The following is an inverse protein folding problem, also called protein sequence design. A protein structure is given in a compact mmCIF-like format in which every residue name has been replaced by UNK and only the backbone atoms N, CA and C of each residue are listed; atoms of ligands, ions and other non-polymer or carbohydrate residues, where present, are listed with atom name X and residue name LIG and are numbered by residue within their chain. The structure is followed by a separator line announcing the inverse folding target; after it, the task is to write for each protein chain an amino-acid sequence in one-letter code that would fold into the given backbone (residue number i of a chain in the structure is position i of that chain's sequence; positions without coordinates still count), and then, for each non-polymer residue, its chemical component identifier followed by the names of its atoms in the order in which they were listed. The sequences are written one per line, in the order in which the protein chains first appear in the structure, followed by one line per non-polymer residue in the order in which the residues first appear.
data_IF_342664108860
#
_entry.id   IF_342664108860
#
_cell.length_a   1.000
_cell.length_b   1.000
_cell.length_c   1.000
_cell.angle_alpha   90.00
_cell.angle_beta   90.00
_cell.angle_gamma   90.00
#
_symmetry.space_group_name_H-M   'P 1'
#
loop_
_entity.id
_entity.type
_entity.pdbx_description
1 polymer ?
#
# COMPACT_ATOMS: atom_id res chain seq x y z
N UNK A 1 -62.35 46.53 21.10
CA UNK A 1 -62.06 44.91 20.63
C UNK A 1 -61.11 44.26 20.82
N UNK A 2 -60.98 43.55 21.73
CA UNK A 2 -59.23 43.09 22.11
C UNK A 2 -59.00 41.17 21.48
N UNK A 3 -58.72 41.21 19.88
CA UNK A 3 -58.08 39.92 19.48
C UNK A 3 -57.46 38.76 20.21
N UNK A 4 -56.79 39.55 21.28
CA UNK A 4 -55.65 38.66 22.16
C UNK A 4 -55.95 37.34 22.68
N UNK A 5 -56.92 36.89 23.25
CA UNK A 5 -57.33 35.83 23.58
C UNK A 5 -57.05 34.49 23.05
N UNK A 6 -57.62 34.52 21.65
CA UNK A 6 -57.66 33.69 20.68
C UNK A 6 -56.65 32.86 20.12
N UNK A 7 -55.17 34.06 20.47
CA UNK A 7 -54.10 33.64 19.95
C UNK A 7 -53.01 33.01 21.05
N UNK A 8 -53.58 33.36 22.42
CA UNK A 8 -53.20 32.30 23.51
C UNK A 8 -53.21 31.26 23.58
N UNK A 9 -54.88 31.02 23.29
CA UNK A 9 -55.88 29.57 23.22
C UNK A 9 -54.20 28.63 22.17
N UNK A 10 -54.11 29.39 21.39
CA UNK A 10 -53.70 28.32 19.99
C UNK A 10 -51.84 28.21 20.29
N UNK A 11 -51.60 29.17 21.09
CA UNK A 11 -50.24 29.05 21.38
C UNK A 11 -49.80 27.98 22.79
N UNK A 12 -51.07 28.04 23.44
CA UNK A 12 -50.84 27.04 24.59
C UNK A 12 -51.30 25.14 23.61
N UNK A 13 -52.81 25.03 23.38
CA UNK A 13 -52.69 24.47 22.39
C UNK A 13 -51.24 23.67 21.73
N UNK A 14 -50.72 24.39 20.97
CA UNK A 14 -49.45 24.21 20.36
C UNK A 14 -48.33 23.28 20.94
N UNK A 15 -48.50 24.48 22.19
CA UNK A 15 -47.13 24.05 23.57
C UNK A 15 -47.45 22.34 23.43
N UNK A 16 -48.64 22.19 23.98
CA UNK A 16 -49.23 20.91 24.90
C UNK A 16 -48.80 19.92 23.58
N UNK A 17 -49.35 20.04 22.27
CA UNK A 17 -49.11 19.00 21.45
C UNK A 17 -47.04 19.03 21.17
N UNK A 18 -46.46 20.11 21.19
CA UNK A 18 -45.21 19.60 20.82
C UNK A 18 -44.18 19.02 21.91
N UNK A 19 -44.59 18.99 23.02
CA UNK A 19 -44.30 19.05 24.43
C UNK A 19 -44.23 17.40 24.90
N UNK A 20 -46.06 17.48 24.28
CA UNK A 20 -46.22 15.81 25.07
C UNK A 20 -46.40 14.52 23.72
N UNK A 21 -46.60 15.16 22.66
CA UNK A 21 -46.66 14.30 21.34
C UNK A 21 -45.51 14.53 20.65
N UNK A 22 -45.00 15.35 19.97
CA UNK A 22 -43.61 15.11 18.90
C UNK A 22 -42.28 15.27 20.01
N UNK A 23 -42.08 15.59 20.78
CA UNK A 23 -40.89 15.48 21.62
C UNK A 23 -40.86 13.98 22.17
N UNK A 24 -41.55 13.22 23.06
CA UNK A 24 -41.10 11.95 23.28
C UNK A 24 -41.04 10.89 21.95
N UNK A 25 -42.26 10.99 21.01
CA UNK A 25 -42.13 10.21 19.55
C UNK A 25 -40.94 10.72 18.92
N UNK A 26 -39.95 11.62 18.75
CA UNK A 26 -38.98 12.01 18.35
C UNK A 26 -37.59 11.57 19.18
N UNK A 27 -37.58 11.71 20.49
CA UNK A 27 -37.10 11.23 21.80
C UNK A 27 -36.92 9.14 21.14
N UNK A 28 -38.34 8.88 21.31
CA UNK A 28 -38.31 7.48 21.34
C UNK A 28 -37.33 6.74 19.40
N UNK A 29 -38.24 7.62 18.50
CA UNK A 29 -37.40 7.27 16.99
C UNK A 29 -35.65 7.37 17.33
N UNK A 30 -35.35 8.47 17.99
CA UNK A 30 -33.66 8.60 18.04
C UNK A 30 -33.42 7.35 18.86
N UNK A 31 -33.87 7.44 19.88
CA UNK A 31 -33.28 5.78 20.96
C UNK A 31 -33.16 4.78 19.79
N UNK A 32 -34.79 4.70 19.42
CA UNK A 32 -34.53 3.32 18.49
C UNK A 32 -33.69 3.33 17.71
N UNK A 33 -33.62 4.31 16.70
CA UNK A 33 -32.30 4.48 15.65
C UNK A 33 -31.09 4.18 16.46
N UNK A 34 -30.90 4.42 17.03
CA UNK A 34 -29.45 4.44 18.23
C UNK A 34 -29.39 2.87 18.33
N UNK A 35 -30.42 2.57 18.63
CA UNK A 35 -30.54 1.14 18.90
C UNK A 35 -30.20 -0.12 17.71
N UNK A 36 -30.97 0.68 16.87
CA UNK A 36 -30.29 -0.39 15.87
C UNK A 36 -29.11 -0.26 15.12
N UNK A 37 -28.45 0.90 15.19
CA UNK A 37 -26.84 1.15 14.70
C UNK A 37 -26.14 0.39 15.88
N UNK A 38 -26.34 0.19 17.25
CA UNK A 38 -25.83 -0.89 18.60
C UNK A 38 -26.03 -2.32 17.91
N UNK A 39 -27.13 -2.29 17.09
CA UNK A 39 -27.75 -3.68 17.08
C UNK A 39 -27.46 -4.62 15.84
N UNK A 40 -27.20 -3.59 15.29
CA UNK A 40 -26.29 -4.42 13.87
C UNK A 40 -25.10 -4.78 14.52
N UNK A 41 -24.76 -6.31 14.27
CA UNK A 41 -23.60 -6.93 14.93
C UNK A 41 -22.72 -6.93 13.26
N UNK A 42 -22.12 -5.54 13.45
CA UNK A 42 -20.72 -5.55 12.85
C UNK A 42 -20.50 -6.93 13.17
N UNK A 43 -20.75 -7.74 12.35
CA UNK A 43 -19.66 -9.32 11.94
C UNK A 43 -18.54 -8.28 11.42
N UNK A 44 -17.70 -7.30 11.79
CA UNK A 44 -16.79 -7.07 11.77
C UNK A 44 -15.82 -8.15 11.69
N UNK A 45 -15.56 -8.93 11.00
CA UNK A 45 -15.14 -10.49 11.08
C UNK A 45 -13.28 -9.85 11.64
N UNK A 46 -13.12 -9.36 12.86
CA UNK A 46 -11.96 -9.85 13.51
C UNK A 46 -11.23 -11.39 12.70
N UNK A 47 -11.33 -11.11 11.83
CA UNK A 47 -10.26 -12.14 11.01
C UNK A 47 -8.75 -10.85 11.25
N UNK A 48 -8.26 -12.19 12.10
CA UNK A 48 -6.66 -11.25 12.48
C UNK A 48 -6.34 -10.71 11.45
N UNK A 49 -5.57 -9.80 11.41
CA UNK A 49 -5.21 -9.37 10.11
C UNK A 49 -4.36 -10.49 9.61
N UNK A 50 -4.76 -10.84 8.04
CA UNK A 50 -3.66 -11.98 7.84
C UNK A 50 -2.80 -12.26 8.07
N UNK A 51 -2.38 -12.88 9.36
CA UNK A 51 -0.63 -13.33 9.42
C UNK A 51 -0.25 -13.08 7.56
N UNK A 52 0.63 -12.64 6.96
CA UNK A 52 0.77 -12.37 5.88
C UNK A 52 1.21 -13.98 5.60
N UNK A 53 0.50 -15.06 5.22
CA UNK A 53 0.16 -16.05 4.60
C UNK A 53 1.59 -16.35 3.68
N UNK A 54 2.68 -16.83 3.84
CA UNK A 54 3.19 -16.05 2.77
C UNK A 54 2.83 -17.17 1.13
N UNK A 55 2.11 -16.65 0.54
CA UNK A 55 1.03 -16.81 -0.61
C UNK A 55 2.65 -17.62 -1.05
N UNK A 56 2.07 -18.66 -1.66
CA UNK A 56 2.97 -19.77 -2.09
C UNK A 56 3.94 -18.48 -3.22
N UNK A 57 5.03 -18.16 -2.55
CA UNK A 57 5.76 -17.31 -3.36
C UNK A 57 6.32 -18.10 -4.78
N UNK A 58 5.34 -17.77 -5.80
CA UNK A 58 5.41 -18.47 -7.07
C UNK A 58 7.27 -17.88 -7.21
N UNK A 59 8.05 -18.96 -6.76
CA UNK A 59 9.37 -18.84 -6.46
C UNK A 59 10.03 -19.35 -7.49
N UNK A 60 9.70 -18.43 -8.59
CA UNK A 60 9.95 -18.99 -10.22
C UNK A 60 11.36 -18.28 -10.28
N UNK A 61 11.96 -19.02 -9.92
CA UNK A 61 14.08 -18.97 -10.10
C UNK A 61 14.30 -18.08 -11.29
N UNK A 62 14.89 -16.85 -10.81
CA UNK A 62 15.24 -16.43 -12.57
C UNK A 62 16.10 -16.66 -12.59
N UNK A 63 16.67 -17.45 -13.89
CA UNK A 63 17.88 -17.97 -14.60
C UNK A 63 18.37 -16.67 -15.19
N UNK A 64 20.13 -16.19 -14.85
CA UNK A 64 20.72 -15.04 -15.27
C UNK A 64 21.89 -15.69 -15.81
N UNK A 65 21.83 -15.46 -17.33
CA UNK A 65 22.69 -15.44 -17.97
C UNK A 65 24.35 -14.49 -17.63
N UNK A 66 25.73 -14.51 -17.65
CA UNK A 66 26.62 -13.75 -17.27
C UNK A 66 26.78 -13.61 -18.49
N UNK A 67 26.93 -12.21 -18.72
CA UNK A 67 27.79 -11.53 -20.13
C UNK A 67 28.80 -11.13 -20.11
N UNK A 68 29.74 -10.89 -19.23
CA UNK A 68 30.92 -10.55 -19.37
C UNK A 68 31.26 -9.52 -18.43
N UNK A 69 32.74 -9.03 -18.05
CA UNK A 69 32.54 -7.93 -17.29
C UNK A 69 32.93 -6.55 -18.16
N UNK A 70 32.89 -5.19 -17.59
CA UNK A 70 32.90 -3.79 -18.32
C UNK A 70 33.34 -2.58 -17.19
N UNK A 71 33.43 -1.73 -17.89
CA UNK A 71 33.75 -0.65 -16.57
C UNK A 71 32.54 0.12 -16.10
N UNK A 72 32.44 0.51 -15.14
CA UNK A 72 31.15 0.98 -14.72
C UNK A 72 30.41 2.07 -15.73
N UNK A 73 31.60 3.23 -16.31
CA UNK A 73 31.03 3.89 -17.73
C UNK A 73 30.60 3.21 -18.87
N UNK A 74 31.01 1.81 -18.95
CA UNK A 74 30.21 1.35 -19.94
C UNK A 74 31.34 1.51 -21.12
N UNK A 75 32.78 1.67 -20.91
CA UNK A 75 34.14 1.49 -21.13
C UNK A 75 34.46 -0.04 -21.03
N UNK A 76 34.92 -0.40 -22.16
CA UNK A 76 35.91 -1.83 -22.38
C UNK A 76 37.27 -1.48 -22.08
N UNK A 77 37.86 -2.59 -20.98
CA UNK A 77 39.04 -1.94 -21.02
C UNK A 77 39.91 -3.67 -21.22
N UNK A 78 41.23 -3.77 -21.93
CA UNK A 78 41.96 -5.21 -22.26
C UNK A 78 42.24 -5.33 -20.91
N UNK A 79 42.71 -4.40 -19.65
CA UNK A 79 42.66 -4.74 -18.70
C UNK A 79 41.98 -5.25 -16.84
N UNK A 80 40.72 -6.02 -17.36
CA UNK A 80 39.47 -5.79 -16.97
C UNK A 80 40.10 -7.22 -16.21
N UNK A 81 40.10 -7.36 -14.80
CA UNK A 81 40.17 -8.55 -14.27
C UNK A 81 41.86 -8.41 -13.01
N UNK A 82 42.59 -7.23 -13.71
CA UNK A 82 43.83 -6.84 -13.59
C UNK A 82 43.22 -5.47 -12.12
N UNK A 83 44.43 -5.28 -11.29
CA UNK A 83 44.56 -4.77 -10.37
C UNK A 83 44.75 -2.82 -11.01
N UNK A 84 43.66 -2.34 -10.52
CA UNK A 84 43.74 -0.88 -10.96
C UNK A 84 42.78 -0.80 -12.34
N UNK A 85 42.46 -1.83 -12.61
CA UNK A 85 41.42 -1.76 -13.90
C UNK A 85 39.94 -0.94 -13.34
N UNK A 86 39.39 -0.01 -14.48
CA UNK A 86 38.18 0.92 -14.38
C UNK A 86 38.36 1.40 -13.25
N UNK A 87 39.63 1.67 -12.33
CA UNK A 87 39.85 2.87 -11.35
C UNK A 87 39.27 4.12 -11.80
N UNK A 88 39.69 5.21 -12.56
CA UNK A 88 39.14 6.27 -13.32
C UNK A 88 37.47 5.84 -13.62
N UNK A 89 37.56 4.87 -13.93
CA UNK A 89 35.72 4.89 -15.11
C UNK A 89 34.84 4.19 -13.68
N UNK A 90 35.42 4.17 -12.38
CA UNK A 90 33.96 3.74 -11.35
C UNK A 90 34.40 2.43 -10.78
N UNK A 91 35.25 1.39 -11.51
CA UNK A 91 35.77 0.39 -11.28
C UNK A 91 35.21 -1.05 -11.66
N UNK A 92 35.40 -2.34 -11.87
CA UNK A 92 35.15 -3.19 -12.35
C UNK A 92 33.33 -3.42 -12.11
N UNK A 93 32.59 -3.79 -13.10
CA UNK A 93 31.29 -4.19 -12.62
C UNK A 93 30.96 -5.26 -13.96
N UNK A 94 30.51 -6.71 -13.51
CA UNK A 94 29.78 -7.74 -13.61
C UNK A 94 28.55 -7.13 -14.45
N UNK A 95 28.48 -7.44 -15.52
CA UNK A 95 27.06 -7.63 -16.55
C UNK A 95 26.15 -8.87 -16.62
N UNK A 96 25.00 -8.84 -16.24
CA UNK A 96 23.89 -10.13 -16.07
C UNK A 96 23.07 -9.54 -17.02
N UNK A 97 22.15 -10.31 -17.85
CA UNK A 97 21.20 -10.39 -18.16
C UNK A 97 19.98 -11.50 -18.08
N UNK A 98 18.99 -11.12 -17.80
CA UNK A 98 17.57 -11.78 -17.70
C UNK A 98 17.25 -12.81 -19.28
N UNK A 99 16.82 -13.78 -18.83
CA UNK A 99 15.89 -14.08 -19.85
C UNK A 99 14.97 -13.03 -20.77
N UNK A 100 14.50 -12.69 -20.02
CA UNK A 100 13.75 -11.48 -20.77
C UNK A 100 14.08 -10.27 -21.11
N UNK A 101 15.72 -10.52 -21.29
CA UNK A 101 16.57 -9.23 -22.22
C UNK A 101 16.85 -8.18 -21.11
N UNK A 102 16.54 -7.94 -19.72
CA UNK A 102 16.72 -7.87 -18.59
C UNK A 102 18.38 -7.22 -17.95
N UNK A 103 19.09 -6.16 -18.26
CA UNK A 103 20.74 -6.16 -17.84
C UNK A 103 20.53 -5.64 -16.93
N UNK A 104 21.27 -6.29 -16.40
CA UNK A 104 22.22 -5.58 -14.73
C UNK A 104 23.46 -5.31 -14.39
N UNK A 105 23.58 -4.44 -13.90
CA UNK A 105 25.40 -4.26 -14.08
C UNK A 105 25.64 -3.99 -12.60
N UNK A 106 26.66 -4.95 -11.80
CA UNK A 106 27.29 -5.08 -10.55
C UNK A 106 28.49 -5.24 -10.33
N UNK A 107 28.76 -4.09 -9.71
CA UNK A 107 29.73 -3.73 -8.70
C UNK A 107 30.26 -5.31 -7.61
N UNK A 108 31.52 -5.56 -8.25
CA UNK A 108 31.78 -6.44 -7.58
C UNK A 108 31.30 -8.31 -7.80
N UNK A 109 30.85 -8.37 -8.85
CA UNK A 109 30.50 -9.65 -9.42
C UNK A 109 28.89 -10.56 -9.31
N UNK A 110 28.14 -9.37 -9.10
CA UNK A 110 26.36 -10.16 -8.46
C UNK A 110 26.08 -10.95 -7.69
N UNK A 111 26.76 -11.00 -6.78
CA UNK A 111 26.41 -12.01 -5.27
C UNK A 111 24.88 -11.59 -5.05
N UNK A 112 25.09 -10.61 -4.73
CA UNK A 112 23.63 -9.68 -4.52
C UNK A 112 21.81 -9.92 -5.60
N UNK A 113 22.42 -10.35 -6.53
CA UNK A 113 21.33 -10.31 -7.38
C UNK A 113 19.93 -11.10 -6.62
N UNK A 114 18.37 -10.61 -6.91
CA UNK A 114 17.22 -11.45 -7.24
C UNK A 114 17.38 -12.63 -7.91
N UNK A 115 17.20 -13.34 -6.96
CA UNK A 115 17.41 -14.82 -7.62
C UNK A 115 15.85 -15.74 -7.76
N UNK A 116 14.54 -14.73 -7.83
CA UNK A 116 13.11 -15.20 -8.09
C UNK A 116 12.80 -13.76 -8.30
N UNK A 117 11.74 -14.22 -9.25
CA UNK A 117 10.75 -12.60 -9.89
C UNK A 117 10.50 -11.99 -8.80
N UNK A 118 10.18 -12.54 -7.76
CA UNK A 118 9.43 -11.88 -6.65
C UNK A 118 10.16 -10.78 -6.06
N UNK A 119 11.19 -11.43 -5.73
CA UNK A 119 12.59 -10.62 -5.20
C UNK A 119 12.98 -9.82 -6.15
N UNK A 120 13.03 -9.83 -7.31
CA UNK A 120 13.29 -8.92 -8.58
C UNK A 120 12.35 -7.56 -8.57
N UNK A 121 10.78 -8.05 -8.33
CA UNK A 121 9.92 -7.05 -8.68
C UNK A 121 9.95 -6.48 -7.50
N UNK A 122 10.29 -6.79 -6.09
CA UNK A 122 10.13 -6.01 -4.54
C UNK A 122 10.91 -4.91 -5.18
N UNK A 123 12.13 -5.54 -5.24
CA UNK A 123 13.67 -4.65 -5.31
C UNK A 123 13.70 -3.56 -6.30
N UNK A 124 13.06 -3.59 -7.55
CA UNK A 124 12.32 -3.38 -8.42
C UNK A 124 11.68 -2.09 -7.82
N UNK A 125 10.49 -2.06 -7.16
CA UNK A 125 8.99 -1.89 -6.42
C UNK A 125 9.83 -0.54 -5.47
N UNK A 126 10.82 -1.28 -4.48
CA UNK A 126 11.04 -0.65 -3.28
C UNK A 126 12.59 0.57 -4.45
N UNK A 127 13.16 0.57 -4.81
CA UNK A 127 14.42 1.08 -5.28
C UNK A 127 14.14 1.59 -6.61
N UNK A 128 13.61 1.07 -7.26
CA UNK A 128 13.77 1.53 -8.63
C UNK A 128 14.63 0.89 -9.73
N UNK A 129 15.21 0.42 -9.18
CA UNK A 129 16.52 0.00 -10.11
C UNK A 129 16.98 -1.18 -9.16
N UNK A 130 17.86 -2.42 -9.82
CA UNK A 130 18.38 -3.23 -9.26
C UNK A 130 19.94 -2.88 -9.59
N UNK A 131 20.35 -2.73 -8.13
CA UNK A 131 21.77 -2.09 -8.11
C UNK A 131 22.36 -3.26 -7.16
N UNK A 132 23.62 -3.71 -7.54
CA UNK A 132 24.60 -4.50 -7.51
C UNK A 132 25.98 -3.62 -7.46
#
# INVERSE_FOLDING_TARGET
MKPRSKIDDVLEGTRVVLTRLILPVGVGLWVLSAMFEFSLPGFGDDEPPPRPVPSPATTTPISRTFLGNSCADGSSSSAIGRQGACSHHGGVVSVWSKADGFTVRCLGGGGNLPRTEDQFALTLKQFGSIGC
#
